data_IF_037778888171
#
_entry.id   IF_037778888171
#
_cell.length_a   1.000
_cell.length_b   1.000
_cell.length_c   1.000
_cell.angle_alpha   90.00
_cell.angle_beta   90.00
_cell.angle_gamma   90.00
#
_symmetry.space_group_name_H-M   'P 1'
#
loop_
_entity.id
_entity.type
_entity.pdbx_description
1 polymer ?
#
# COMPACT_ATOMS: atom_id res chain seq x y z
N UNK A 1 19.03 -4.42 19.10
CA UNK A 1 20.30 -4.29 18.24
C UNK A 1 20.83 -3.00 18.51
N UNK A 2 22.07 -2.53 18.84
CA UNK A 2 22.59 -1.53 19.14
C UNK A 2 23.57 -0.93 17.99
N UNK A 3 23.85 0.20 17.52
CA UNK A 3 24.47 0.88 16.62
C UNK A 3 25.17 1.94 17.04
N UNK A 4 26.57 2.05 16.67
CA UNK A 4 27.35 3.16 17.49
C UNK A 4 27.74 3.91 16.22
N UNK A 5 28.25 5.46 16.21
CA UNK A 5 28.40 6.65 15.30
C UNK A 5 29.82 6.20 14.72
N UNK A 6 29.63 5.61 13.20
CA UNK A 6 31.15 5.76 12.40
C UNK A 6 31.82 7.00 12.57
N UNK A 7 32.04 7.86 13.08
CA UNK A 7 32.88 9.19 13.27
C UNK A 7 33.88 9.03 12.32
N UNK A 8 33.86 7.48 11.55
CA UNK A 8 35.28 7.73 10.29
C UNK A 8 34.41 8.04 9.06
N UNK A 9 33.54 7.96 8.88
CA UNK A 9 32.58 7.98 7.64
C UNK A 9 32.89 8.45 6.55
N UNK A 10 33.09 8.53 5.34
CA UNK A 10 33.72 9.03 3.58
C UNK A 10 32.72 10.01 3.37
N UNK A 11 31.53 10.72 3.95
CA UNK A 11 30.62 11.67 3.66
C UNK A 11 30.50 12.31 5.43
N UNK A 12 31.17 13.31 5.72
CA UNK A 12 30.95 13.94 6.90
C UNK A 12 30.04 14.95 6.54
N UNK A 13 29.55 15.30 5.63
CA UNK A 13 28.17 16.00 5.92
C UNK A 13 26.97 14.99 6.20
N UNK A 14 27.22 14.28 5.72
CA UNK A 14 25.85 13.41 6.04
C UNK A 14 26.21 12.33 7.17
N UNK A 15 27.58 12.42 7.96
CA UNK A 15 27.85 11.65 9.14
C UNK A 15 26.87 11.57 10.26
N UNK A 16 26.67 10.62 10.66
CA UNK A 16 25.86 10.42 12.23
C UNK A 16 26.11 11.49 13.18
N UNK A 17 24.66 12.13 13.45
CA UNK A 17 24.44 13.14 14.11
C UNK A 17 24.18 12.64 16.17
N UNK A 18 23.50 11.45 15.70
CA UNK A 18 23.71 10.53 17.19
C UNK A 18 24.94 9.73 17.10
N UNK A 19 25.38 9.58 18.92
CA UNK A 19 26.00 8.61 19.19
C UNK A 19 25.91 7.58 18.95
N UNK A 20 24.67 7.15 19.41
CA UNK A 20 24.04 5.71 19.75
C UNK A 20 22.65 5.42 19.35
N UNK A 21 22.26 4.47 18.48
CA UNK A 21 20.92 4.50 17.83
C UNK A 21 20.80 2.97 18.98
N UNK A 22 19.36 2.42 19.23
CA UNK A 22 19.10 1.13 20.35
C UNK A 22 18.12 0.62 19.63
N UNK A 23 17.72 -0.43 18.73
CA UNK A 23 16.39 -0.87 18.41
C UNK A 23 16.20 -1.66 19.17
N UNK A 24 14.49 -1.54 19.66
CA UNK A 24 14.22 -2.14 20.79
C UNK A 24 13.27 -3.37 20.24
N UNK A 25 13.44 -4.60 19.85
CA UNK A 25 12.67 -5.24 19.03
C UNK A 25 12.22 -6.81 20.30
N UNK A 26 12.30 -6.07 21.21
CA UNK A 26 12.17 -6.70 22.65
C UNK A 26 10.59 -6.33 23.44
N UNK A 27 9.70 -5.05 22.90
CA UNK A 27 8.39 -4.53 23.24
C UNK A 27 7.13 -4.97 22.06
N UNK A 28 6.80 -4.87 22.71
CA UNK A 28 5.47 -5.36 21.93
C UNK A 28 4.83 -3.55 21.43
N UNK A 29 3.85 -4.19 20.10
CA UNK A 29 4.14 -2.51 19.44
C UNK A 29 2.71 -1.82 20.62
N UNK A 30 2.37 -2.01 21.67
CA UNK A 30 1.42 -1.27 22.48
C UNK A 30 1.94 -0.62 23.21
N UNK A 31 2.63 -1.64 24.08
CA UNK A 31 3.60 -1.41 25.03
C UNK A 31 4.94 -0.36 24.26
N UNK A 32 5.48 -0.18 23.40
CA UNK A 32 6.58 0.69 22.57
C UNK A 32 5.69 2.09 22.54
N UNK A 33 4.36 2.15 22.69
CA UNK A 33 3.15 2.86 21.92
C UNK A 33 3.14 3.58 23.76
N UNK A 34 3.28 2.73 24.13
CA UNK A 34 2.61 3.55 25.72
C UNK A 34 4.17 3.83 26.27
N UNK A 35 5.43 3.48 26.15
CA UNK A 35 6.35 3.86 26.61
C UNK A 35 6.44 5.64 25.57
N UNK A 36 6.56 5.21 24.42
CA UNK A 36 6.52 7.45 23.99
C UNK A 36 5.45 7.85 23.93
N UNK A 37 4.30 7.35 24.19
CA UNK A 37 3.24 8.69 24.56
C UNK A 37 3.31 9.14 26.17
N UNK A 38 3.74 7.70 27.10
CA UNK A 38 3.34 8.29 28.60
C UNK A 38 4.57 8.32 29.21
N UNK A 39 5.46 8.63 29.20
CA UNK A 39 6.79 8.27 29.78
C UNK A 39 8.19 8.98 28.70
N UNK A 40 9.02 9.35 29.45
CA UNK A 40 9.92 10.49 29.04
C UNK A 40 11.34 9.20 29.39
N UNK A 41 12.31 8.89 28.09
CA UNK A 41 13.85 8.21 28.07
C UNK A 41 13.25 6.60 28.05
N UNK A 42 12.39 6.51 27.81
CA UNK A 42 12.45 4.52 27.20
C UNK A 42 12.21 4.63 25.87
N UNK A 43 11.60 5.07 24.73
CA UNK A 43 10.93 5.17 23.87
C UNK A 43 11.15 6.33 22.89
N UNK A 44 12.16 6.68 21.83
CA UNK A 44 12.06 7.59 21.00
C UNK A 44 11.24 7.67 19.89
N UNK A 45 10.84 6.69 19.08
CA UNK A 45 10.61 7.01 18.03
C UNK A 45 9.92 5.44 18.09
N UNK A 46 8.77 5.62 17.62
CA UNK A 46 7.73 4.29 17.03
C UNK A 46 7.63 4.18 15.87
N UNK A 47 7.89 3.05 14.82
CA UNK A 47 7.51 2.81 13.70
C UNK A 47 6.17 2.20 13.96
N UNK A 48 5.65 2.47 12.59
CA UNK A 48 3.79 1.48 12.14
C UNK A 48 2.75 2.03 13.18
N UNK A 49 2.69 3.25 13.38
CA UNK A 49 1.48 3.60 14.49
C UNK A 49 0.68 3.65 13.65
N UNK A 50 -0.65 2.68 14.40
CA UNK A 50 -1.47 2.41 13.80
C UNK A 50 -2.87 3.79 13.58
N UNK A 51 -3.17 4.23 12.29
CA UNK A 51 -4.81 4.93 11.83
C UNK A 51 -5.04 5.39 13.57
N UNK A 52 -5.57 4.28 14.13
CA UNK A 52 -6.78 4.12 15.28
C UNK A 52 -5.44 4.79 16.43
N UNK A 53 -4.44 4.84 16.54
CA UNK A 53 -3.83 5.40 17.67
C UNK A 53 -2.65 6.51 17.41
N UNK A 54 -3.37 6.87 16.30
CA UNK A 54 -2.87 8.32 15.74
C UNK A 54 -3.24 9.63 16.52
N UNK A 55 -4.62 9.77 16.94
CA UNK A 55 -4.93 10.36 17.84
C UNK A 55 -4.30 10.29 19.59
N UNK A 56 -3.88 9.53 19.65
CA UNK A 56 -3.31 9.24 21.34
C UNK A 56 -1.58 9.88 21.48
N UNK A 57 -1.34 9.77 20.03
CA UNK A 57 0.28 10.25 19.75
C UNK A 57 -0.33 11.62 19.30
N UNK A 58 -0.95 11.94 19.18
CA UNK A 58 -1.17 14.05 18.78
C UNK A 58 -1.46 14.71 19.95
N UNK A 59 -2.51 13.37 21.49
CA UNK A 59 -2.42 14.40 22.54
C UNK A 59 -1.70 14.07 23.49
N UNK A 60 -0.32 12.85 23.31
CA UNK A 60 0.83 12.97 24.21
C UNK A 60 1.39 14.23 24.39
N UNK A 61 2.01 14.40 25.70
CA UNK A 61 2.84 15.42 26.04
C UNK A 61 4.35 15.45 25.73
N UNK A 62 4.79 13.79 25.16
CA UNK A 62 5.91 13.30 24.92
C UNK A 62 6.47 13.22 24.22
N UNK A 63 5.28 12.50 22.61
CA UNK A 63 5.20 12.16 21.62
C UNK A 63 4.57 13.22 20.40
N UNK A 64 5.15 13.60 19.54
CA UNK A 64 4.40 13.80 18.52
C UNK A 64 4.29 12.96 17.39
N UNK A 65 3.36 12.94 16.22
CA UNK A 65 3.17 12.32 15.15
C UNK A 65 3.57 13.03 13.94
N UNK A 66 4.27 12.14 13.32
CA UNK A 66 4.59 12.26 12.30
C UNK A 66 4.44 11.45 11.02
N UNK A 67 4.05 12.24 10.18
CA UNK A 67 3.60 11.09 8.87
C UNK A 67 3.90 11.60 8.00
N UNK A 68 4.37 9.99 6.81
CA UNK A 68 5.09 10.53 6.14
C UNK A 68 4.41 9.38 4.62
N UNK A 69 4.35 9.49 3.43
CA UNK A 69 4.08 8.96 2.47
C UNK A 69 5.61 7.47 2.89
N UNK A 70 4.29 6.33 2.09
CA UNK A 70 4.93 5.28 2.03
C UNK A 70 5.06 4.31 0.72
N UNK A 71 5.80 3.88 0.08
CA UNK A 71 5.65 2.62 -0.78
C UNK A 71 4.94 1.73 -0.44
N UNK A 72 3.64 1.94 -0.10
CA UNK A 72 2.78 0.94 0.01
C UNK A 72 1.35 1.05 -0.68
N UNK A 73 0.77 0.13 -1.32
CA UNK A 73 -0.50 0.30 -2.27
C UNK A 73 -1.33 -0.85 -1.38
N UNK A 74 -2.76 -0.71 -1.33
CA UNK A 74 -3.72 -1.58 -0.70
C UNK A 74 -4.31 -1.21 -2.29
N UNK A 75 -4.78 -2.84 -2.59
CA UNK A 75 -5.37 -3.17 -3.88
C UNK A 75 -6.17 -4.27 -4.18
N UNK A 76 -7.13 -4.61 -4.76
CA UNK A 76 -7.65 -5.57 -5.48
C UNK A 76 -7.18 -6.34 -6.47
N UNK A 77 -6.58 -7.48 -5.97
CA UNK A 77 -6.42 -8.34 -7.25
C UNK A 77 -7.59 -8.72 -8.25
N UNK A 78 -7.87 -8.82 -9.09
CA UNK A 78 -8.92 -8.72 -9.70
C UNK A 78 -8.69 -10.50 -10.77
N UNK A 79 -9.26 -10.95 -10.22
CA UNK A 79 -9.60 -12.30 -11.34
C UNK A 79 -9.97 -12.46 -12.44
N UNK A 80 -9.05 -12.66 -13.67
CA UNK A 80 -9.88 -11.95 -14.98
C UNK A 80 -9.46 -13.76 -15.73
N UNK A 81 -9.73 -14.51 -15.02
CA UNK A 81 -9.62 -16.20 -15.81
C UNK A 81 -10.87 -16.50 -15.96
N UNK A 82 -11.91 -15.74 -15.15
CA UNK A 82 -13.15 -16.16 -15.65
C UNK A 82 -14.05 -15.04 -15.81
N UNK A 83 -15.35 -15.20 -16.24
CA UNK A 83 -16.63 -14.70 -16.85
C UNK A 83 -17.42 -14.28 -15.10
N UNK A 84 -17.58 -13.04 -14.90
CA UNK A 84 -17.76 -12.20 -15.70
C UNK A 84 -16.09 -11.06 -15.95
N UNK A 85 -15.41 -11.20 -14.61
CA UNK A 85 -14.07 -10.74 -14.75
C UNK A 85 -13.48 -10.27 -15.85
N UNK A 86 -13.02 -11.63 -17.11
CA UNK A 86 -12.61 -11.22 -18.07
C UNK A 86 -12.86 -9.72 -18.96
N UNK A 87 -14.26 -9.76 -18.65
CA UNK A 87 -15.30 -8.26 -19.17
C UNK A 87 -14.36 -7.26 -18.52
N UNK A 88 -14.15 -5.86 -19.01
CA UNK A 88 -13.86 -5.15 -18.64
C UNK A 88 -14.83 -4.22 -18.05
N UNK A 89 -16.02 -4.67 -18.83
CA UNK A 89 -17.07 -3.78 -17.85
C UNK A 89 -17.51 -4.08 -16.79
N UNK A 90 -17.08 -5.37 -16.17
CA UNK A 90 -17.37 -6.22 -14.64
C UNK A 90 -16.46 -5.43 -13.94
N UNK A 91 -15.17 -5.29 -14.35
CA UNK A 91 -13.94 -4.70 -13.75
C UNK A 91 -14.27 -3.44 -13.03
N UNK A 92 -14.93 -2.15 -14.17
CA UNK A 92 -15.05 -1.21 -14.36
C UNK A 92 -16.06 -0.78 -12.79
N UNK A 93 -17.31 -1.65 -13.03
CA UNK A 93 -18.28 -1.86 -12.14
C UNK A 93 -17.76 -1.77 -10.48
N UNK A 94 -16.63 -2.90 -10.61
CA UNK A 94 -15.89 -2.85 -9.45
C UNK A 94 -14.94 -1.78 -9.01
N UNK A 95 -14.58 -0.60 -9.65
CA UNK A 95 -13.68 0.17 -9.21
C UNK A 95 -14.73 1.30 -9.44
N UNK A 96 -15.50 1.64 -9.68
CA UNK A 96 -17.12 2.63 -9.59
C UNK A 96 -18.29 1.92 -8.47
N UNK A 97 -17.86 0.97 -7.98
CA UNK A 97 -18.94 0.52 -6.83
C UNK A 97 -17.89 1.29 -5.33
N UNK A 98 -16.70 1.65 -5.26
CA UNK A 98 -16.18 1.87 -3.56
C UNK A 98 -16.19 3.57 -3.82
N UNK A 99 -16.22 3.79 -2.56
CA UNK A 99 -16.46 5.12 -1.90
C UNK A 99 -15.14 5.63 -1.30
N UNK A 100 -14.24 5.74 -2.26
CA UNK A 100 -12.44 5.69 -1.68
C UNK A 100 -12.50 7.17 -0.75
N UNK A 101 -13.07 7.73 -1.00
CA UNK A 101 -13.11 9.13 0.44
C UNK A 101 -13.16 8.01 1.77
N UNK A 102 -14.52 7.34 1.86
CA UNK A 102 -14.83 7.16 2.63
C UNK A 102 -13.92 5.53 3.44
N UNK A 103 -13.31 4.86 2.43
CA UNK A 103 -12.65 3.71 2.52
C UNK A 103 -11.58 4.25 3.09
N UNK A 104 -10.64 5.34 2.92
CA UNK A 104 -9.26 5.88 3.32
C UNK A 104 -9.64 6.27 4.76
N UNK A 105 -11.28 7.44 5.10
CA UNK A 105 -11.04 7.31 6.41
C UNK A 105 -11.45 6.42 7.61
N UNK A 106 -12.29 5.84 6.70
CA UNK A 106 -12.84 4.60 7.96
C UNK A 106 -11.63 3.35 7.85
N UNK A 107 -10.83 3.51 7.21
CA UNK A 107 -9.95 2.34 6.80
C UNK A 107 -8.75 3.15 7.63
N UNK A 108 -8.57 3.87 7.44
CA UNK A 108 -6.67 4.54 7.22
C UNK A 108 -7.06 6.08 8.21
N UNK A 109 -8.17 6.09 8.73
CA UNK A 109 -8.21 7.66 9.63
C UNK A 109 -8.09 8.85 9.11
N UNK A 110 -7.81 9.12 7.53
CA UNK A 110 -7.80 9.68 6.51
C UNK A 110 -6.05 9.74 6.31
N UNK A 111 -5.20 8.93 7.11
CA UNK A 111 -4.23 8.68 6.86
C UNK A 111 -3.41 7.75 5.45
N UNK A 112 -3.92 8.21 4.35
CA UNK A 112 -3.81 7.30 2.75
C UNK A 112 -4.28 8.21 1.70
N UNK A 113 -4.16 8.15 0.72
CA UNK A 113 -4.47 8.84 -0.53
C UNK A 113 -4.89 7.81 -1.49
N UNK A 114 -6.31 8.14 -2.01
CA UNK A 114 -6.88 7.61 -2.91
C UNK A 114 -5.89 7.31 -4.19
N UNK A 115 -5.84 6.18 -4.71
CA UNK A 115 -5.49 5.73 -6.06
C UNK A 115 -5.99 5.80 -7.12
N UNK A 116 -5.37 5.94 -8.63
CA UNK A 116 -5.99 5.83 -9.74
C UNK A 116 -5.24 4.70 -10.39
N UNK A 117 -4.06 3.74 -9.72
CA UNK A 117 -3.31 3.29 -10.62
C UNK A 117 -2.57 2.52 -9.31
N UNK A 118 -1.69 1.41 -9.67
CA UNK A 118 -0.48 0.98 -8.67
C UNK A 118 0.75 2.00 -8.00
N UNK A 119 0.46 2.86 -8.98
CA UNK A 119 1.74 4.27 -8.64
C UNK A 119 1.27 5.12 -7.80
N UNK A 120 2.06 5.56 -6.70
CA UNK A 120 1.42 6.21 -5.81
C UNK A 120 1.88 7.86 -6.49
N UNK A 121 1.26 8.70 -5.94
CA UNK A 121 1.30 9.90 -6.37
C UNK A 121 2.25 10.64 -6.25
N UNK A 122 3.53 10.12 -4.88
CA UNK A 122 4.68 10.84 -5.37
C UNK A 122 5.84 10.24 -6.23
N UNK A 123 5.21 8.08 -6.55
CA UNK A 123 6.26 7.86 -7.34
C UNK A 123 6.61 8.49 -8.67
N UNK A 124 7.66 7.99 -9.09
CA UNK A 124 8.21 8.37 -10.68
C UNK A 124 7.24 7.52 -11.57
N UNK A 125 7.77 7.81 -12.11
CA UNK A 125 6.36 7.71 -13.58
C UNK A 125 4.94 7.26 -13.57
N UNK A 126 3.87 7.64 -12.43
CA UNK A 126 3.10 7.73 -12.75
C UNK A 126 2.06 8.82 -13.21
N UNK A 127 1.22 8.37 -14.23
CA UNK A 127 0.53 9.22 -15.25
C UNK A 127 -0.29 10.35 -14.29
N UNK A 128 0.10 11.70 -15.10
CA UNK A 128 0.07 12.68 -14.01
C UNK A 128 -1.83 13.12 -14.43
N UNK A 129 -2.40 12.73 -15.88
CA UNK A 129 -3.34 12.95 -15.92
C UNK A 129 -4.74 11.83 -15.76
N UNK A 130 -3.99 10.88 -14.67
CA UNK A 130 -5.03 10.11 -14.53
C UNK A 130 -5.59 10.18 -12.68
N UNK A 131 -6.81 10.06 -13.01
CA UNK A 131 -7.20 10.24 -11.46
C UNK A 131 -8.20 8.71 -11.02
N UNK A 132 -8.55 8.90 -9.38
CA UNK A 132 -9.01 7.72 -9.46
C UNK A 132 -10.28 7.58 -9.75
N UNK A 133 -11.27 6.02 -9.81
CA UNK A 133 -12.50 6.44 -10.25
C UNK A 133 -13.26 6.61 -9.48
N UNK A 134 -14.06 7.34 -10.17
CA UNK A 134 -15.11 8.13 -9.39
C UNK A 134 -16.25 7.00 -8.47
N UNK A 135 -16.91 7.36 -7.05
CA UNK A 135 -18.45 6.63 -6.54
C UNK A 135 -19.11 6.94 -7.67
N UNK A 136 -19.49 5.88 -8.31
CA UNK A 136 -20.70 6.17 -9.32
C UNK A 136 -21.57 4.63 -9.03
N UNK A 137 -22.14 4.26 -7.77
CA UNK A 137 -23.22 3.29 -7.59
C UNK A 137 -24.54 2.74 -8.79
N UNK A 138 -24.39 3.54 -9.62
CA UNK A 138 -25.61 3.27 -10.49
C UNK A 138 -24.95 2.88 -11.66
N UNK A 139 -23.90 3.71 -11.97
CA UNK A 139 -23.34 3.14 -12.85
C UNK A 139 -22.46 1.93 -12.82
N UNK A 140 -21.93 1.56 -11.79
CA UNK A 140 -21.71 0.52 -11.62
C UNK A 140 -22.26 -0.94 -11.35
N UNK A 141 -23.51 -0.62 -10.91
CA UNK A 141 -24.77 -1.52 -11.28
C UNK A 141 -25.22 -2.04 -12.93
N UNK A 142 -25.22 -0.85 -13.59
CA UNK A 142 -25.13 -1.25 -14.89
C UNK A 142 -24.52 -2.03 -15.58
N UNK A 143 -23.08 -1.45 -15.21
CA UNK A 143 -21.85 -1.98 -16.12
C UNK A 143 -22.05 -3.58 -15.76
N UNK A 144 -22.03 -4.26 -14.34
CA UNK A 144 -21.80 -5.27 -13.33
C UNK A 144 -22.71 -6.27 -14.46
N UNK A 145 -24.38 -5.60 -14.71
CA UNK A 145 -25.69 -6.32 -15.85
C UNK A 145 -25.17 -6.51 -16.73
N UNK A 146 -24.60 -5.32 -17.61
CA UNK A 146 -24.17 -5.88 -19.10
C UNK A 146 -23.52 -6.75 -19.07
N UNK A 147 -22.43 -6.94 -18.59
CA UNK A 147 -21.35 -8.04 -18.15
C UNK A 147 -21.69 -9.35 -18.13
N UNK A 148 -22.83 -9.48 -18.02
CA UNK A 148 -23.43 -10.85 -17.32
C UNK A 148 -23.57 -11.30 -16.06
N UNK A 149 -23.31 -10.45 -15.35
CA UNK A 149 -23.03 -11.08 -13.90
C UNK A 149 -24.06 -12.08 -13.81
N UNK A 150 -24.08 -13.03 -13.11
CA UNK A 150 -24.78 -14.16 -12.84
C UNK A 150 -26.22 -13.97 -11.31
N UNK A 151 -27.34 -13.54 -12.01
CA UNK A 151 -27.66 -13.39 -10.71
C UNK A 151 -27.87 -14.59 -9.46
N UNK A 152 -28.14 -14.01 -8.36
CA UNK A 152 -27.99 -14.74 -7.40
C UNK A 152 -26.56 -15.54 -6.81
N UNK A 153 -25.68 -15.13 -7.48
CA UNK A 153 -23.86 -15.73 -7.37
C UNK A 153 -23.48 -14.40 -6.46
N UNK A 154 -23.27 -15.11 -5.34
CA UNK A 154 -22.11 -14.01 -4.32
C UNK A 154 -20.72 -13.76 -5.24
N UNK A 155 -20.62 -12.62 -4.57
CA UNK A 155 -19.24 -12.55 -5.11
C UNK A 155 -18.09 -12.41 -4.08
N UNK A 156 -16.99 -13.59 -4.27
CA UNK A 156 -16.20 -13.66 -3.99
C UNK A 156 -14.90 -12.89 -3.24
N UNK A 157 -14.68 -12.01 -2.11
CA UNK A 157 -13.93 -10.86 -1.76
C UNK A 157 -12.94 -12.04 -0.74
N UNK A 158 -11.35 -12.41 -1.24
CA UNK A 158 -10.49 -12.67 -0.44
C UNK A 158 -9.98 -11.70 0.06
N UNK A 159 -9.26 -11.61 1.35
CA UNK A 159 -8.23 -11.16 2.11
C UNK A 159 -7.18 -11.51 2.75
N UNK A 160 -5.67 -10.89 2.62
CA UNK A 160 -5.00 -11.68 3.75
C UNK A 160 -4.92 -11.74 4.79
N UNK A 161 -4.52 -12.27 5.87
CA UNK A 161 -4.46 -12.22 7.25
C UNK A 161 -4.32 -10.70 7.71
N UNK A 162 -5.15 -9.86 8.60
CA UNK A 162 -4.99 -8.97 9.44
C UNK A 162 -5.84 -7.98 8.31
N UNK A 163 -6.26 -8.27 7.58
CA UNK A 163 -7.01 -7.16 6.73
C UNK A 163 -8.35 -7.45 6.57
N UNK A 164 -9.00 -7.84 7.55
CA UNK A 164 -10.75 -8.54 8.02
C UNK A 164 -11.23 -7.09 7.92
N UNK A 165 -10.74 -5.99 9.07
CA UNK A 165 -11.59 -5.16 8.61
C UNK A 165 -11.80 -4.10 7.42
N UNK A 166 -11.02 -3.55 6.67
CA UNK A 166 -10.65 -3.82 5.50
C UNK A 166 -11.55 -4.17 4.73
N UNK A 167 -11.25 -5.76 4.66
CA UNK A 167 -12.19 -6.38 4.01
C UNK A 167 -13.81 -6.28 4.10
N UNK A 168 -14.33 -5.98 5.13
CA UNK A 168 -15.59 -5.91 5.59
C UNK A 168 -15.89 -4.52 5.32
N UNK A 169 -15.60 -3.41 5.30
CA UNK A 169 -15.27 -1.97 4.87
C UNK A 169 -15.74 -2.04 3.71
N UNK A 170 -14.51 -2.55 2.48
CA UNK A 170 -14.73 -2.68 1.01
C UNK A 170 -15.66 -3.86 0.82
N UNK A 171 -16.53 -4.32 1.42
CA UNK A 171 -18.06 -5.70 0.94
C UNK A 171 -18.76 -4.86 1.33
N UNK A 172 -18.90 -4.00 2.03
CA UNK A 172 -19.69 -3.00 2.84
C UNK A 172 -19.98 -2.21 1.34
N UNK A 173 -19.38 -1.51 0.53
CA UNK A 173 -19.24 -0.89 -0.42
C UNK A 173 -19.97 -1.51 -1.62
N UNK A 174 -19.14 -2.13 -1.60
CA UNK A 174 -19.36 -3.45 -3.02
C UNK A 174 -20.98 -4.13 -3.32
N UNK A 175 -21.17 -4.39 -1.69
CA UNK A 175 -22.91 -4.97 -1.57
C UNK A 175 -23.72 -3.91 -1.84
N UNK A 176 -23.54 -2.62 -1.33
CA UNK A 176 -24.36 -1.30 -1.63
C UNK A 176 -24.65 -0.94 -2.46
N UNK A 177 -23.50 -1.03 -3.71
CA UNK A 177 -23.37 -0.09 -4.92
C UNK A 177 -23.69 -1.12 -5.91
N UNK A 178 -23.28 -2.86 -5.55
CA UNK A 178 -23.49 -3.40 -7.13
C UNK A 178 -24.98 -4.59 -6.86
N UNK A 179 -25.40 -4.49 -5.76
CA UNK A 179 -26.83 -4.98 -5.35
C UNK A 179 -26.62 -6.91 -5.23
N UNK A 180 -25.25 -6.76 -5.10
CA UNK A 180 -24.99 -8.13 -4.85
C UNK A 180 -24.40 -9.08 -3.74
N UNK A 181 -24.51 -10.14 -3.32
CA UNK A 181 -24.15 -10.66 -2.28
C UNK A 181 -22.54 -10.67 -2.39
N UNK A 182 -21.76 -10.30 -0.84
CA UNK A 182 -20.23 -10.58 -1.30
C UNK A 182 -19.62 -11.66 -0.13
N UNK A 183 -19.24 -12.65 -0.38
CA UNK A 183 -18.95 -13.64 0.45
C UNK A 183 -17.10 -13.01 1.17
N UNK A 184 -17.18 -12.49 2.15
CA UNK A 184 -15.55 -12.47 2.45
C UNK A 184 -14.71 -13.85 3.36
N UNK A 185 -13.49 -13.83 2.68
CA UNK A 185 -12.67 -15.04 2.79
C UNK A 185 -11.45 -14.62 3.04
N UNK A 186 -11.44 -14.59 4.62
CA UNK A 186 -9.89 -14.56 4.99
C UNK A 186 -8.90 -15.66 4.85
N UNK A 187 -7.58 -15.41 4.13
CA UNK A 187 -6.94 -16.34 3.84
C UNK A 187 -6.34 -17.04 5.25
N UNK A 188 -6.41 -18.33 5.29
CA UNK A 188 -5.30 -18.61 6.99
C UNK A 188 -4.11 -18.27 7.11
N UNK A 189 -3.45 -17.52 7.98
CA UNK A 189 -1.70 -17.50 7.97
C UNK A 189 -1.01 -18.78 7.76
N UNK A 190 -1.35 -19.93 8.42
CA UNK A 190 -0.99 -20.80 7.66
C UNK A 190 -0.84 -21.07 6.23
N UNK A 191 -1.97 -21.15 5.83
CA UNK A 191 -2.17 -21.46 4.29
C UNK A 191 -1.43 -20.09 3.08
N UNK A 192 -0.59 -19.27 3.90
CA UNK A 192 0.13 -17.91 3.43
C UNK A 192 0.70 -18.47 2.31
N UNK A 193 1.54 -19.27 2.98
CA UNK A 193 3.02 -19.51 2.05
C UNK A 193 2.32 -20.14 0.75
N UNK A 194 1.53 -21.63 0.88
CA UNK A 194 0.66 -22.53 -0.28
C UNK A 194 0.14 -20.97 -1.35
N UNK A 195 -0.87 -20.13 -0.93
CA UNK A 195 -1.20 -18.47 -1.61
C UNK A 195 -0.13 -18.60 -2.51
N UNK A 196 0.71 -18.07 -1.70
CA UNK A 196 1.77 -16.90 -2.11
C UNK A 196 2.52 -18.23 -3.56
N UNK A 197 2.41 -19.27 -3.32
CA UNK A 197 3.20 -20.41 -3.97
C UNK A 197 2.43 -20.46 -5.20
N UNK A 198 1.16 -20.72 -5.30
CA UNK A 198 -0.18 -20.81 -5.62
C UNK A 198 -0.46 -19.49 -7.14
N UNK A 199 0.21 -18.54 -6.29
CA UNK A 199 0.23 -17.35 -7.67
C UNK A 199 1.11 -17.03 -8.73
N UNK A 200 2.45 -17.89 -7.84
CA UNK A 200 4.15 -17.94 -8.77
C UNK A 200 3.57 -19.25 -9.92
N UNK A 201 2.97 -20.36 -9.21
CA UNK A 201 2.77 -21.76 -10.40
C UNK A 201 1.45 -21.50 -10.99
N UNK A 202 0.87 -19.59 -10.90
CA UNK A 202 -0.41 -19.77 -11.96
C UNK A 202 -1.64 -21.13 -11.73
N UNK A 203 -1.57 -21.76 -10.32
CA UNK A 203 -2.58 -22.22 -9.89
C UNK A 203 -3.21 -21.82 -8.45
N UNK A 204 -4.36 -21.00 -9.03
CA UNK A 204 -4.85 -20.19 -8.02
C UNK A 204 -5.56 -20.48 -7.13
N UNK A 205 -5.51 -20.51 -5.40
CA UNK A 205 -5.69 -21.70 -4.33
C UNK A 205 -6.68 -21.95 -4.02
N UNK A 206 -8.01 -20.62 -4.55
CA UNK A 206 -9.56 -20.59 -4.18
C UNK A 206 -10.03 -19.72 -4.71
N UNK A 207 -11.17 -20.46 -5.20
CA UNK A 207 -12.01 -19.46 -6.15
C UNK A 207 -12.87 -17.99 -5.67
N UNK A 208 -11.60 -17.04 -6.13
CA UNK A 208 -12.14 -15.66 -5.64
C UNK A 208 -12.08 -14.83 -6.90
N UNK A 209 -12.78 -13.92 -6.54
CA UNK A 209 -13.22 -12.64 -7.66
C UNK A 209 -12.15 -11.54 -7.35
N UNK A 210 -12.10 -10.96 -6.07
CA UNK A 210 -11.48 -10.20 -5.53
C UNK A 210 -10.36 -10.35 -4.62
N UNK A 211 -9.19 -10.46 -4.58
CA UNK A 211 -8.26 -10.92 -3.29
C UNK A 211 -7.46 -9.32 -3.07
N UNK A 212 -7.99 -8.89 -1.83
CA UNK A 212 -7.55 -7.89 -1.06
C UNK A 212 -6.41 -7.81 -0.69
N UNK A 213 -5.37 -7.11 -1.38
CA UNK A 213 -4.14 -7.23 -1.40
C UNK A 213 -3.05 -5.55 -0.59
N UNK A 214 -2.32 -6.10 0.05
CA UNK A 214 -1.57 -4.91 0.38
C UNK A 214 0.08 -4.90 -0.04
N UNK A 215 0.50 -4.27 -1.07
CA UNK A 215 2.10 -4.46 -1.09
C UNK A 215 2.71 -3.23 -0.80
N UNK A 216 3.99 -3.94 -0.55
CA UNK A 216 4.89 -2.65 -0.06
C UNK A 216 6.27 -3.01 -0.95
N UNK A 217 6.99 -1.71 -1.73
CA UNK A 217 8.20 -1.72 -2.10
C UNK A 217 8.82 -2.08 -1.52
N UNK A 218 9.84 -3.24 -1.70
CA UNK A 218 11.12 -3.91 -1.03
C UNK A 218 12.55 -3.48 -1.65
N UNK A 219 12.29 -2.80 -3.00
CA UNK A 219 13.61 -2.08 -3.89
C UNK A 219 13.88 -0.69 -4.19
N UNK A 220 13.41 0.47 -3.09
CA UNK A 220 12.98 1.61 -3.26
C UNK A 220 13.54 2.48 -4.23
N UNK A 221 13.24 3.12 -4.68
CA UNK A 221 12.83 3.99 -5.70
C UNK A 221 12.39 2.88 -7.41
N UNK A 222 11.92 2.02 -6.84
CA UNK A 222 11.93 1.31 -8.27
C UNK A 222 10.53 1.77 -9.34
N UNK A 223 10.94 1.85 -10.48
CA UNK A 223 10.33 2.43 -11.64
C UNK A 223 8.87 1.73 -11.33
N UNK A 224 7.50 2.25 -11.44
CA UNK A 224 6.02 2.15 -11.21
C UNK A 224 6.25 0.65 -12.70
N UNK A 225 6.87 0.32 -13.76
CA UNK A 225 7.12 -0.58 -14.42
C UNK A 225 7.53 -2.09 -13.52
N UNK A 226 8.48 -1.81 -12.89
CA UNK A 226 8.36 -2.84 -12.11
C UNK A 226 7.11 -3.77 -11.30
N UNK A 227 6.65 -2.87 -10.56
CA UNK A 227 5.25 -2.67 -9.86
C UNK A 227 4.29 -3.24 -10.68
N UNK A 228 4.09 -2.81 -11.67
CA UNK A 228 2.92 -3.40 -12.81
C UNK A 228 3.02 -5.01 -13.44
N UNK A 229 4.76 -4.75 -13.56
CA UNK A 229 5.25 -5.91 -14.35
C UNK A 229 4.71 -7.30 -13.15
N UNK A 230 5.05 -7.40 -12.19
CA UNK A 230 4.36 -8.20 -11.28
C UNK A 230 3.05 -8.73 -10.92
N UNK A 231 2.07 -7.52 -11.17
CA UNK A 231 0.92 -7.80 -11.50
C UNK A 231 0.10 -7.79 -13.10
N UNK A 232 0.42 -7.38 -14.21
CA UNK A 232 -0.02 -7.58 -15.33
C UNK A 232 0.87 -8.31 -16.26
N UNK A 233 2.49 -8.10 -15.84
CA UNK A 233 3.24 -9.01 -17.22
C UNK A 233 3.33 -10.68 -16.70
N UNK A 234 3.20 -11.04 -18.55
CA UNK A 234 3.00 -12.52 -18.62
C UNK A 234 4.01 -13.06 -17.51
N UNK A 235 4.78 -12.97 -16.96
CA UNK A 235 5.66 -13.66 -15.63
C UNK A 235 5.10 -12.91 -14.84
N UNK A 236 4.33 -12.34 -14.53
CA UNK A 236 4.09 -11.30 -12.95
C UNK A 236 4.23 -12.49 -11.83
N UNK A 237 4.30 -12.53 -10.50
CA UNK A 237 3.84 -13.32 -9.98
C UNK A 237 2.34 -13.27 -8.95
N UNK A 238 2.30 -11.60 -9.27
CA UNK A 238 0.37 -11.52 -8.98
C UNK A 238 -0.45 -11.63 -9.90
N UNK A 239 -0.18 -11.71 -11.07
CA UNK A 239 -1.21 -11.93 -12.07
C UNK A 239 -2.31 -13.04 -12.17
N UNK A 240 -3.44 -12.77 -11.78
CA UNK A 240 -5.03 -13.42 -11.72
C UNK A 240 -5.24 -13.44 -12.84
N UNK A 241 -4.99 -13.97 -14.03
CA UNK A 241 -5.51 -13.93 -15.21
C UNK A 241 -4.91 -13.73 -16.85
N UNK A 242 -5.38 -14.05 -17.52
CA UNK A 242 -4.48 -13.86 -19.20
C UNK A 242 -3.41 -12.65 -19.14
N UNK A 243 -2.63 -12.90 -20.16
CA UNK A 243 -1.81 -12.32 -20.43
C UNK A 243 -2.04 -10.60 -20.47
N UNK A 244 -1.72 -9.64 -20.82
CA UNK A 244 -2.00 -8.50 -21.34
C UNK A 244 -1.24 -7.64 -22.32
N UNK A 245 -1.39 -8.07 -23.94
CA UNK A 245 -0.25 -8.51 -24.91
C UNK A 245 0.41 -7.49 -25.17
N UNK A 246 -0.64 -5.69 -24.80
CA UNK A 246 -0.15 -4.55 -24.75
C UNK A 246 0.65 -4.08 -24.16
N UNK A 247 0.27 -4.88 -22.61
CA UNK A 247 1.45 -4.57 -21.73
C UNK A 247 2.59 -4.85 -21.87
N UNK A 248 2.72 -5.87 -22.44
CA UNK A 248 4.06 -6.96 -22.30
C UNK A 248 4.91 -6.25 -23.10
N UNK A 249 4.02 -5.50 -24.37
CA UNK A 249 4.52 -4.35 -25.54
C UNK A 249 5.58 -3.55 -24.63
N UNK A 250 4.99 -2.92 -24.00
CA UNK A 250 5.38 -1.65 -23.46
C UNK A 250 6.37 -1.97 -22.54
N UNK A 251 6.55 -3.37 -21.71
CA UNK A 251 7.38 -3.26 -21.11
C UNK A 251 8.57 -4.28 -21.84
N UNK A 252 8.31 -4.57 -23.02
CA UNK A 252 9.87 -5.10 -23.46
C UNK A 252 10.46 -4.00 -24.43
N UNK A 253 9.80 -2.44 -24.56
CA UNK A 253 10.72 -1.32 -24.90
C UNK A 253 11.07 -0.77 -23.59
N UNK A 254 10.83 -0.90 -22.84
CA UNK A 254 10.63 -0.60 -21.27
C UNK A 254 12.40 -1.07 -21.17
N UNK A 255 12.25 -2.10 -20.78
CA UNK A 255 13.68 -2.88 -20.05
C UNK A 255 14.84 -2.65 -21.53
N UNK A 256 14.69 -2.53 -22.28
CA UNK A 256 15.87 -1.67 -23.66
C UNK A 256 16.24 -0.81 -23.97
N UNK A 257 15.36 0.30 -22.78
CA UNK A 257 15.32 1.87 -22.91
C UNK A 257 16.43 2.06 -21.71
N UNK A 258 17.22 3.56 -22.19
CA UNK A 258 17.99 4.08 -21.47
C UNK A 258 17.85 5.44 -21.10
N UNK A 259 17.29 6.35 -21.76
CA UNK A 259 16.86 7.45 -22.18
C UNK A 259 15.75 7.65 -20.71
N UNK A 260 16.09 8.34 -19.96
CA UNK A 260 14.74 8.68 -18.58
C UNK A 260 13.90 9.21 -18.68
N UNK A 261 13.35 10.29 -20.03
CA UNK A 261 12.11 10.66 -20.59
C UNK A 261 11.55 9.51 -20.95
N UNK A 262 11.73 8.98 -21.96
CA UNK A 262 11.33 7.95 -22.51
C UNK A 262 11.00 6.72 -21.60
N UNK A 263 11.62 6.14 -20.35
CA UNK A 263 11.46 5.55 -19.13
C UNK A 263 9.98 5.93 -18.89
N UNK A 264 9.87 7.01 -18.32
CA UNK A 264 9.25 7.96 -17.79
C UNK A 264 7.47 7.94 -18.69
N UNK A 265 8.14 8.09 -19.67
CA UNK A 265 6.96 8.11 -20.62
C UNK A 265 6.17 6.75 -21.32
N UNK A 266 6.72 5.48 -20.97
CA UNK A 266 6.29 4.35 -20.91
C UNK A 266 5.85 4.23 -19.07
N UNK A 267 6.16 4.11 -18.37
CA UNK A 267 5.33 3.49 -17.15
C UNK A 267 4.13 4.39 -17.32
N UNK A 268 4.36 5.88 -17.41
CA UNK A 268 2.49 6.57 -17.89
C UNK A 268 1.94 5.46 -18.66
N UNK A 269 2.15 5.20 -19.80
CA UNK A 269 1.50 4.04 -20.95
C UNK A 269 1.10 3.13 -19.98
N UNK A 270 1.61 2.00 -19.31
CA UNK A 270 1.48 1.06 -18.58
C UNK A 270 0.48 1.71 -17.32
N UNK A 271 0.70 2.71 -16.90
CA UNK A 271 -0.80 3.07 -15.60
C UNK A 271 -1.88 3.39 -16.28
N UNK A 272 -1.64 4.06 -17.59
CA UNK A 272 -3.03 4.75 -18.47
C UNK A 272 -3.63 3.10 -18.82
N UNK A 273 -3.04 2.30 -19.38
CA UNK A 273 -3.63 0.93 -20.25
C UNK A 273 -4.17 0.00 -18.52
N UNK A 274 -3.01 0.16 -17.53
CA UNK A 274 -4.19 -0.78 -16.43
C UNK A 274 -5.15 0.24 -15.84
N UNK A 275 -5.14 1.11 -15.73
CA UNK A 275 -6.26 2.05 -15.56
C UNK A 275 -7.12 2.07 -16.25
N UNK A 276 -7.22 2.24 -17.87
CA UNK A 276 -8.47 1.67 -18.96
C UNK A 276 -8.81 0.37 -19.04
N UNK A 277 -8.33 -0.47 -18.54
CA UNK A 277 -9.01 -1.71 -18.67
C UNK A 277 -9.19 -2.44 -17.51
N UNK A 278 -9.39 -1.52 -16.25
CA UNK A 278 -9.67 -1.88 -15.35
C UNK A 278 -8.80 -3.15 -14.66
N UNK A 279 -7.60 -3.23 -14.73
CA UNK A 279 -6.54 -4.16 -14.69
C UNK A 279 -6.99 -5.08 -13.23
N UNK A 280 -6.75 -4.06 -12.05
CA UNK A 280 -7.40 -4.05 -10.83
C UNK A 280 -8.13 -3.11 -10.11
N UNK A 281 -8.64 -3.80 -8.85
CA UNK A 281 -9.50 -2.48 -8.05
C UNK A 281 -8.56 -1.57 -7.29
N UNK A 282 -8.61 -0.74 -7.76
CA UNK A 282 -7.26 0.45 -7.45
C UNK A 282 -8.14 1.37 -6.00
N UNK A 283 -7.23 1.24 -5.02
CA UNK A 283 -7.99 1.64 -3.81
C UNK A 283 -7.83 2.33 -2.91
N UNK A 284 -6.23 2.59 -2.66
CA UNK A 284 -5.67 3.83 -1.59
C UNK A 284 -3.72 3.64 -1.59
N UNK A 285 -2.89 4.40 -0.91
CA UNK A 285 -1.31 4.08 -0.82
C UNK A 285 -1.55 5.05 0.72
N UNK A 286 -1.61 4.12 1.78
CA UNK A 286 -1.42 4.37 2.98
C UNK A 286 -0.04 5.28 3.23
N UNK A 287 -0.17 6.00 4.43
CA UNK A 287 0.84 6.84 4.80
C UNK A 287 1.31 5.77 5.68
N UNK A 288 3.17 6.10 6.25
CA UNK A 288 3.58 5.70 7.41
C UNK A 288 3.25 6.71 8.68
N UNK A 289 3.05 6.47 9.42
CA UNK A 289 2.89 7.12 10.79
C UNK A 289 3.99 6.54 12.15
N UNK A 290 4.58 7.52 12.59
CA UNK A 290 5.45 7.15 13.56
C UNK A 290 4.87 8.30 15.16
N UNK A 291 5.45 7.78 16.18
CA UNK A 291 4.99 8.36 17.05
C UNK A 291 7.11 8.58 17.66
N UNK A 292 7.24 9.81 17.50
CA UNK A 292 8.16 10.59 17.84
C UNK A 292 8.11 11.29 19.15
N UNK A 293 9.37 11.49 19.73
CA UNK A 293 9.72 12.25 20.90
C UNK A 293 9.78 13.49 20.34
N UNK A 294 8.88 14.57 21.16
CA UNK A 294 9.24 16.16 20.60
C UNK A 294 10.11 16.91 20.92
N UNK A 295 11.05 15.97 21.38
CA UNK A 295 13.09 16.64 20.99
C UNK A 295 13.50 15.90 20.54
N UNK A 296 13.44 15.12 19.44
CA UNK A 296 14.00 14.39 18.29
C UNK A 296 13.64 14.82 17.03
N UNK A 297 14.51 15.82 16.44
CA UNK A 297 14.32 15.66 15.03
C UNK A 297 14.29 14.59 14.44
N UNK A 298 13.41 14.29 13.54
CA UNK A 298 13.46 12.91 12.69
C UNK A 298 12.31 13.17 11.62
N UNK A 299 13.38 12.83 10.07
CA UNK A 299 12.46 12.99 8.78
C UNK A 299 12.14 11.52 8.61
N UNK A 300 10.78 10.94 8.56
CA UNK A 300 10.30 10.41 7.70
C UNK A 300 10.83 10.14 6.30
N UNK A 301 11.06 8.92 5.45
CA UNK A 301 10.88 8.34 4.20
C UNK A 301 10.15 7.72 3.56
N UNK A 302 9.54 7.87 2.25
CA UNK A 302 8.50 6.77 1.92
C UNK A 302 9.23 5.34 1.57
N UNK A 303 10.45 5.30 1.69
CA UNK A 303 10.90 3.54 1.37
C UNK A 303 11.86 3.34 2.05
N UNK A 304 12.24 4.33 2.80
CA UNK A 304 13.51 3.33 3.85
C UNK A 304 13.39 3.84 5.50
N UNK A 305 14.04 3.15 6.10
CA UNK A 305 13.95 3.95 7.97
C UNK A 305 15.31 4.38 8.15
N UNK A 306 15.44 5.68 7.96
CA UNK A 306 16.78 6.24 8.06
C UNK A 306 17.09 6.95 9.34
N UNK A 307 18.28 7.10 10.26
CA UNK A 307 18.46 7.60 11.04
C UNK A 307 19.53 8.88 10.64
N UNK A 308 20.20 8.98 9.73
CA UNK A 308 21.38 9.49 9.65
C UNK A 308 21.38 10.89 9.66
N UNK A 309 20.10 11.85 9.65
CA UNK A 309 19.66 12.74 9.39
C UNK A 309 18.60 13.51 10.67
N UNK A 310 18.86 12.22 11.93
CA UNK A 310 17.89 12.04 13.26
C UNK A 310 19.11 13.55 13.86
N UNK A 311 18.17 14.17 14.63
CA UNK A 311 19.29 14.70 15.52
C UNK A 311 18.52 15.03 17.28
N UNK A 312 19.08 15.16 18.26
CA UNK A 312 18.19 15.27 19.29
C UNK A 312 18.66 17.23 19.65
N UNK A 313 17.52 17.75 20.46
CA UNK A 313 17.97 18.99 21.14
C UNK A 313 18.50 18.65 22.48
N UNK A 314 18.97 20.21 23.37
CA UNK A 314 19.31 20.19 24.28
C UNK A 314 18.22 19.78 25.45
N UNK A 315 17.45 19.60 25.40
CA UNK A 315 15.43 19.21 26.02
C UNK A 315 15.38 17.59 26.20
N UNK A 316 16.12 17.32 25.38
CA UNK A 316 16.09 15.54 25.12
C UNK A 316 16.81 14.92 26.55
N UNK A 317 15.69 14.13 27.27
CA UNK A 317 16.59 13.62 28.41
C UNK A 317 18.27 12.85 28.05
N UNK A 318 18.45 12.33 27.58
CA UNK A 318 20.33 11.93 27.14
C UNK A 318 20.72 12.82 27.14
N UNK A 319 20.84 14.41 26.96
CA UNK A 319 21.23 15.42 27.27
C UNK A 319 21.02 16.36 28.44
N UNK A 320 19.99 16.01 29.14
CA UNK A 320 20.18 16.63 30.67
C UNK A 320 20.55 15.97 31.66
N UNK A 321 20.90 14.31 31.42
CA UNK A 321 21.72 13.51 32.49
C UNK A 321 23.40 13.95 32.28
N UNK A 322 23.63 14.24 31.51
CA UNK A 322 25.21 14.74 30.77
C UNK A 322 25.74 15.78 31.92
#
# INVERSE_FOLDING_TARGET
MVLKANTDHWNRERGPRLETVVFRNDLDPAEALRLACDTEGEVDIVTEVSPADARRVRDSQHARLVTTDAMRIVVGIINRDHAPFDDVRARRALNLAVDRDKFVKEGFGGYAYATAGLTPHYAVGRAPDLEPYPYDPGQARRLLQESGYPAGRPLILAALPGMDGLADLLAGDLRSALGVEVAVVVIPEDDLLAAQHSFVEKVLPAPFDVLLFAWFDLTSDAPAAFMHSWFYGAMGAFRAGPPVPEFDQILDRYVRQTDGAELNALDEQMDRLAHAQALSLFLCAPQALYAVNKHVSFVGHATTFEVAETEVSEGHWSRRQA
#
